data_IF_000172598223
#
_entry.id   IF_000172598223
#
_cell.length_a   1.000
_cell.length_b   1.000
_cell.length_c   1.000
_cell.angle_alpha   90.00
_cell.angle_beta   90.00
_cell.angle_gamma   90.00
#
_symmetry.space_group_name_H-M   'P 1'
#
loop_
_entity.id
_entity.type
_entity.pdbx_description
1 polymer ?
#
# COMPACT_ATOMS: atom_id res chain seq x y z
N UNK A 1 -10.32 -8.86 0.80
CA UNK A 1 -9.92 -8.60 -0.45
C UNK A 1 -8.64 -9.56 -0.53
N UNK A 2 -8.28 -10.36 -2.02
CA UNK A 2 -7.12 -11.35 -2.23
C UNK A 2 -6.27 -10.55 -2.62
N UNK A 3 -4.87 -10.73 -2.22
CA UNK A 3 -3.41 -10.23 -2.68
C UNK A 3 -3.02 -11.35 -3.63
N UNK A 4 -2.86 -11.78 -4.56
CA UNK A 4 -2.25 -12.82 -5.37
C UNK A 4 -0.76 -13.36 -4.74
N UNK A 5 -0.19 -14.59 -4.56
CA UNK A 5 0.80 -14.92 -4.63
C UNK A 5 2.07 -14.10 -5.31
N UNK A 6 1.99 -13.83 -6.77
CA UNK A 6 2.76 -12.73 -7.10
C UNK A 6 3.18 -11.88 -6.92
N UNK A 7 1.97 -10.62 -6.88
CA UNK A 7 1.64 -9.55 -6.28
C UNK A 7 1.94 -9.42 -4.65
N UNK A 8 2.17 -10.64 -4.13
CA UNK A 8 2.44 -10.79 -2.75
C UNK A 8 4.11 -10.65 -2.70
N UNK A 9 4.92 -11.37 -3.73
CA UNK A 9 5.94 -11.40 -3.53
C UNK A 9 6.65 -9.71 -4.18
N UNK A 10 6.01 -9.52 -4.46
CA UNK A 10 6.76 -8.06 -5.52
C UNK A 10 6.08 -6.52 -3.81
N UNK A 11 5.46 -6.83 -3.52
CA UNK A 11 5.02 -5.88 -2.57
C UNK A 11 5.84 -6.24 -1.12
N UNK A 12 6.26 -7.43 -0.43
CA UNK A 12 6.63 -7.94 0.58
C UNK A 12 8.02 -7.05 0.91
N UNK A 13 8.75 -6.46 0.16
CA UNK A 13 9.81 -5.69 0.10
C UNK A 13 9.57 -4.39 0.36
N UNK A 14 8.78 -3.24 0.04
CA UNK A 14 8.31 -1.99 -0.50
C UNK A 14 8.74 -1.52 0.72
N UNK A 15 8.94 -0.48 0.86
CA UNK A 15 10.00 0.67 1.74
C UNK A 15 8.54 1.26 2.15
N UNK A 16 8.33 1.81 3.40
CA UNK A 16 7.11 2.89 3.90
C UNK A 16 7.11 4.16 3.17
N UNK A 17 8.52 4.82 2.50
CA UNK A 17 7.86 5.46 1.75
C UNK A 17 7.14 5.68 0.45
N UNK A 18 7.30 4.24 -0.52
CA UNK A 18 6.75 3.88 -1.42
C UNK A 18 4.98 3.49 -1.12
N UNK A 19 4.87 3.09 0.02
CA UNK A 19 3.41 3.08 0.84
C UNK A 19 3.02 4.61 1.26
N UNK A 20 3.40 5.29 1.32
CA UNK A 20 3.03 6.75 1.69
C UNK A 20 2.88 7.35 0.17
N UNK A 21 4.01 7.23 -0.66
CA UNK A 21 3.44 7.94 -2.02
C UNK A 21 2.78 7.26 -2.20
N UNK A 22 2.12 6.22 -2.01
CA UNK A 22 1.11 5.14 -2.95
C UNK A 22 -0.46 5.26 -1.95
N UNK A 23 -0.12 5.96 -0.99
CA UNK A 23 -1.35 6.53 -0.28
C UNK A 23 -1.71 7.83 -0.92
N UNK A 24 -0.68 8.69 -0.53
CA UNK A 24 -1.01 10.32 -1.37
C UNK A 24 -1.52 9.78 -2.47
N UNK A 25 -1.30 9.10 -3.75
CA UNK A 25 -1.71 8.95 -5.03
C UNK A 25 -3.11 8.58 -5.18
N UNK A 26 -3.40 7.50 -4.12
CA UNK A 26 -4.39 7.13 -3.60
C UNK A 26 -5.75 7.78 -3.26
N UNK A 27 -5.52 9.47 -3.31
CA UNK A 27 -5.95 10.32 -2.76
C UNK A 27 -6.77 9.68 -1.07
N UNK A 28 -5.85 8.83 -0.40
CA UNK A 28 -5.56 9.44 1.21
C UNK A 28 -5.12 10.77 1.87
N UNK A 29 -5.80 11.74 2.65
CA UNK A 29 -5.15 12.21 3.29
C UNK A 29 -4.22 12.52 3.89
N UNK A 30 -3.40 13.02 4.75
CA UNK A 30 -2.40 12.60 5.34
C UNK A 30 -2.98 13.96 6.84
N UNK A 31 -3.31 13.06 8.19
CA UNK A 31 -4.07 14.05 8.68
C UNK A 31 -3.11 14.72 9.92
N UNK A 32 -2.52 13.56 10.70
CA UNK A 32 -1.68 14.39 11.39
C UNK A 32 -0.04 13.35 11.63
N UNK A 33 0.91 13.82 11.95
CA UNK A 33 2.11 12.92 12.19
C UNK A 33 2.27 13.29 13.79
N UNK A 34 2.94 11.98 14.35
CA UNK A 34 3.32 11.85 15.50
C UNK A 34 4.79 11.09 15.61
N UNK A 35 5.99 11.65 16.27
CA UNK A 35 7.21 10.96 15.75
C UNK A 35 7.25 10.23 14.53
N UNK A 36 7.35 9.09 14.88
CA UNK A 36 7.57 7.87 13.63
C UNK A 36 6.55 7.51 13.28
N UNK A 37 4.99 7.75 13.26
CA UNK A 37 3.70 7.54 13.52
C UNK A 37 3.15 8.78 12.16
N UNK A 38 2.62 8.27 11.29
CA UNK A 38 2.14 8.98 10.17
C UNK A 38 0.17 8.52 9.90
N UNK A 39 -0.31 8.81 10.20
CA UNK A 39 -2.01 9.15 9.70
C UNK A 39 -2.22 9.21 8.69
N UNK A 40 -3.37 8.88 8.16
CA UNK A 40 -3.95 8.63 6.88
C UNK A 40 -5.53 8.45 7.31
N UNK A 41 -5.88 9.50 6.21
CA UNK A 41 -7.70 9.26 6.29
C UNK A 41 -7.73 9.55 4.79
N UNK A 42 -9.26 8.42 4.36
CA UNK A 42 -10.30 8.24 2.91
C UNK A 42 -11.45 8.52 3.35
N UNK A 43 -12.14 9.67 2.82
CA UNK A 43 -13.49 10.01 2.53
C UNK A 43 -13.64 9.46 1.61
N UNK A 44 -13.65 8.41 1.17
CA UNK A 44 -14.17 7.42 0.22
C UNK A 44 -15.42 7.41 -0.21
N UNK A 45 -16.14 8.81 -0.11
CA UNK A 45 -18.13 8.78 -0.18
C UNK A 45 -18.55 8.45 0.30
N UNK A 46 -18.21 7.42 1.61
CA UNK A 46 -18.78 6.76 2.17
C UNK A 46 -19.76 7.01 3.52
N UNK A 47 -20.84 6.95 3.79
CA UNK A 47 -21.76 7.60 5.03
C UNK A 47 -21.30 6.82 6.35
N UNK A 48 -20.42 5.92 6.35
CA UNK A 48 -20.04 5.27 7.28
C UNK A 48 -18.70 4.78 7.52
N UNK A 49 -18.32 6.45 8.39
CA UNK A 49 -17.20 6.82 8.77
C UNK A 49 -16.02 6.72 7.73
N UNK A 50 -14.88 7.90 7.96
CA UNK A 50 -13.60 8.07 6.83
C UNK A 50 -12.85 6.89 7.31
N UNK A 51 -12.53 5.78 6.10
CA UNK A 51 -11.15 5.25 6.87
C UNK A 51 -10.04 5.37 6.72
N UNK A 52 -9.65 5.32 8.29
CA UNK A 52 -7.79 5.48 9.18
C UNK A 52 -7.23 4.61 8.95
N UNK A 53 -5.82 4.52 8.49
CA UNK A 53 -4.83 4.15 8.36
C UNK A 53 -3.50 4.69 8.80
N UNK A 54 -2.88 4.09 10.28
CA UNK A 54 -1.75 4.32 11.07
C UNK A 54 -0.57 3.80 10.21
N UNK A 55 0.32 4.85 9.53
CA UNK A 55 1.85 3.97 9.10
C UNK A 55 2.93 4.66 9.92
N UNK A 56 3.38 3.68 10.64
CA UNK A 56 4.50 3.55 11.38
C UNK A 56 6.18 3.69 9.96
N UNK A 57 6.50 5.34 9.99
CA UNK A 57 7.42 5.59 9.36
C UNK A 57 9.19 5.67 10.14
N UNK A 58 10.00 4.44 9.42
CA UNK A 58 11.29 4.94 9.93
C UNK A 58 11.62 4.81 8.29
N UNK A 59 12.33 5.74 8.05
CA UNK A 59 13.43 5.92 6.73
C UNK A 59 14.35 4.45 6.78
N UNK A 60 14.35 4.14 5.74
CA UNK A 60 15.20 2.99 4.89
C UNK A 60 14.41 1.55 5.67
N UNK A 61 13.25 1.39 6.42
CA UNK A 61 12.65 -0.08 6.84
C UNK A 61 11.90 -0.25 5.87
N UNK A 62 11.63 -1.81 5.76
CA UNK A 62 10.76 -2.36 4.90
C UNK A 62 9.82 -2.98 6.45
N UNK A 63 7.98 -2.91 6.24
CA UNK A 63 7.65 -3.62 6.80
C UNK A 63 7.93 -5.05 7.23
N UNK A 64 8.29 -5.90 8.43
CA UNK A 64 7.38 -7.01 8.58
C UNK A 64 6.44 -7.56 7.81
N UNK A 65 6.80 -9.10 7.04
CA UNK A 65 5.08 -9.42 6.20
C UNK A 65 4.08 -9.41 6.94
N UNK A 66 3.93 -9.63 8.42
CA UNK A 66 2.25 -9.75 9.16
C UNK A 66 1.73 -8.56 8.71
N UNK A 67 2.77 -6.95 9.25
CA UNK A 67 2.12 -6.18 9.50
C UNK A 67 1.80 -5.51 8.21
N UNK A 68 2.80 -5.94 7.17
CA UNK A 68 2.48 -4.95 5.99
C UNK A 68 0.63 -5.89 5.62
N UNK A 69 0.84 -7.21 5.49
CA UNK A 69 -0.74 -7.75 5.14
C UNK A 69 -1.90 -6.46 6.09
N UNK A 70 -1.60 -6.56 7.70
CA UNK A 70 -2.72 -5.67 8.10
C UNK A 70 -2.55 -4.28 7.54
N UNK A 71 -1.85 -3.67 6.83
CA UNK A 71 -1.84 -2.28 6.71
C UNK A 71 -3.02 -2.46 5.46
N UNK A 72 -2.17 -3.52 4.27
CA UNK A 72 -2.56 -3.45 3.09
C UNK A 72 -4.18 -4.02 3.02
N UNK A 73 -4.32 -4.71 4.02
CA UNK A 73 -5.97 -5.08 4.33
C UNK A 73 -7.06 -4.02 4.89
N UNK A 74 -6.87 -3.09 5.85
CA UNK A 74 -6.96 -1.82 6.00
C UNK A 74 -7.08 -0.79 5.52
N UNK A 75 -6.27 -0.75 4.19
CA UNK A 75 -6.52 -0.20 3.03
C UNK A 75 -7.23 -0.79 2.18
N UNK A 76 -7.57 -1.79 2.07
CA UNK A 76 -8.51 -2.42 1.32
C UNK A 76 -7.77 -2.40 -0.22
N UNK A 77 -6.79 -2.72 -0.19
CA UNK A 77 -6.42 -2.25 -1.81
C UNK A 77 -6.31 -3.86 -2.35
N UNK A 78 -6.46 -4.17 -3.29
CA UNK A 78 -6.72 -5.46 -4.02
C UNK A 78 -5.40 -5.65 -5.26
N UNK A 79 -5.05 -6.65 -6.01
CA UNK A 79 -4.24 -6.55 -7.38
C UNK A 79 -3.83 -5.37 -8.54
N UNK A 80 -5.06 -5.04 -8.39
CA UNK A 80 -5.68 -3.91 -9.06
C UNK A 80 -5.07 -2.27 -8.66
N UNK A 81 -5.45 -2.02 -7.55
CA UNK A 81 -5.49 -1.33 -6.80
C UNK A 81 -3.18 -1.17 -6.65
N UNK A 82 -2.91 -2.23 -6.53
CA UNK A 82 -1.46 -2.37 -6.35
C UNK A 82 -0.75 -1.97 -7.77
N UNK A 83 -1.04 -2.45 -8.70
CA UNK A 83 -0.95 -1.84 -9.97
C UNK A 83 -1.28 -0.53 -10.34
N UNK A 84 -2.15 -0.20 -10.08
CA UNK A 84 -2.55 1.33 -10.48
C UNK A 84 -1.91 2.12 -9.70
N UNK A 85 -1.73 2.14 -8.45
CA UNK A 85 -0.82 2.84 -7.53
C UNK A 85 1.18 2.32 -8.02
N UNK A 86 1.24 1.62 -8.84
CA UNK A 86 2.80 1.37 -9.15
C UNK A 86 3.96 0.61 -7.94
N UNK A 87 2.53 -0.06 -7.50
CA UNK A 87 3.65 -0.83 -6.34
C UNK A 87 4.03 -2.41 -6.56
N UNK A 88 3.54 -2.74 -7.46
CA UNK A 88 3.70 -4.02 -8.42
C UNK A 88 3.56 -3.84 -10.03
N UNK A 89 4.40 -4.81 -10.55
CA UNK A 89 3.87 -4.58 -11.84
C UNK A 89 3.44 -5.95 -12.60
N UNK A 90 2.60 -5.87 -13.60
CA UNK A 90 1.82 -6.72 -14.10
C UNK A 90 3.04 -7.57 -14.77
N UNK A 91 3.61 -8.60 -14.40
CA UNK A 91 5.11 -9.61 -15.30
C UNK A 91 4.58 -9.20 -16.28
N UNK A 92 6.28 -8.61 -17.33
CA UNK A 92 5.75 -8.99 -18.71
C UNK A 92 5.97 -10.15 -18.93
N UNK A 93 5.46 -11.28 -19.77
CA UNK A 93 6.04 -12.41 -19.98
C UNK A 93 7.14 -11.94 -20.83
N UNK A 94 8.06 -12.84 -20.43
CA UNK A 94 9.15 -12.96 -21.34
C UNK A 94 8.87 -12.87 -23.02
N UNK A 95 9.19 -12.08 -23.65
CA UNK A 95 9.15 -12.47 -25.06
C UNK A 95 10.66 -13.45 -24.89
N UNK A 96 10.27 -14.88 -24.77
CA UNK A 96 10.74 -15.70 -25.77
C UNK A 96 11.11 -15.34 -26.77
N UNK A 97 11.85 -14.74 -27.48
CA UNK A 97 12.32 -14.76 -29.12
C UNK A 97 12.81 -15.91 -29.79
N UNK A 98 12.50 -17.01 -30.17
CA UNK A 98 13.36 -18.16 -31.06
C UNK A 98 14.88 -17.51 -31.78
#
# INVERSE_FOLDING_TARGET
>A
MAISHDAWRQVKNITAEKIIRALKRDGWEQEHSRGATIGFTKNRGAPLAPSRVVVHYHPKKTYKPKLLKQILSDIGWDDSDLMRLKLIRKGKKSKKSD
#
